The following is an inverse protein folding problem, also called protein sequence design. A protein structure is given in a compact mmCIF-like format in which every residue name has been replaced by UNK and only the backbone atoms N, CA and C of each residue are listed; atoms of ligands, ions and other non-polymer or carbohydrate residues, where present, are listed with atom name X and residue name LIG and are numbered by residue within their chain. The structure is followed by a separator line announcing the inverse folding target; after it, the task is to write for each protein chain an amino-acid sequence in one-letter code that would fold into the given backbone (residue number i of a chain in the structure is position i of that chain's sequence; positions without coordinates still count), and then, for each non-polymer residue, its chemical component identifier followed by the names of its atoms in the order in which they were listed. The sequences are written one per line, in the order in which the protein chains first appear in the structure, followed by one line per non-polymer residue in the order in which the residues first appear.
data_IF_199226541292
#
_entry.id   IF_199226541292
#
_cell.length_a   1.000
_cell.length_b   1.000
_cell.length_c   1.000
_cell.angle_alpha   90.00
_cell.angle_beta   90.00
_cell.angle_gamma   90.00
#
_symmetry.space_group_name_H-M   'P 1'
#
loop_
_entity.id
_entity.type
_entity.pdbx_description
1 polymer ?
#
# COMPACT_ATOMS: atom_id res chain seq x y z
N UNK A 1 14.69 -6.70 4.93
CA UNK A 1 15.27 -7.63 4.03
C UNK A 1 14.95 -7.83 2.15
N UNK A 2 13.53 -8.55 2.65
CA UNK A 2 12.77 -8.52 1.14
C UNK A 2 12.84 -7.91 0.54
N UNK A 3 12.77 -6.07 1.00
CA UNK A 3 12.06 -4.89 0.01
C UNK A 3 13.69 -4.67 -0.30
N UNK A 4 14.73 -4.30 0.04
CA UNK A 4 15.54 -4.36 -0.44
C UNK A 4 16.15 -5.20 -1.20
N UNK A 5 15.72 -7.02 -1.43
CA UNK A 5 15.76 -7.43 -2.11
C UNK A 5 15.68 -7.28 -3.64
N UNK A 6 14.13 -7.16 -3.33
CA UNK A 6 13.38 -6.73 -4.08
C UNK A 6 14.05 -5.26 -5.65
N UNK A 7 14.47 -4.64 -4.57
CA UNK A 7 14.96 -2.94 -4.98
C UNK A 7 16.01 -3.48 -5.89
N UNK A 8 16.79 -4.40 -5.42
CA UNK A 8 18.55 -4.85 -6.32
C UNK A 8 17.71 -5.53 -7.30
N UNK A 9 16.86 -6.09 -7.72
CA UNK A 9 16.40 -6.87 -8.59
C UNK A 9 15.69 -6.27 -9.64
N UNK A 10 14.74 -4.98 -9.06
CA UNK A 10 13.83 -4.06 -10.02
C UNK A 10 15.31 -3.24 -11.06
N UNK A 11 16.48 -2.93 -10.30
CA UNK A 11 18.11 -1.79 -11.03
C UNK A 11 17.93 -2.67 -12.09
N UNK A 12 17.56 -1.35 -13.10
CA UNK A 12 18.16 -1.71 -14.58
C UNK A 12 17.35 -2.47 -15.75
N UNK A 13 15.83 -2.86 -14.73
CA UNK A 13 14.82 -3.50 -15.86
C UNK A 13 13.47 -3.11 -15.39
N UNK A 14 12.62 -3.40 -16.43
CA UNK A 14 11.20 -2.76 -16.53
C UNK A 14 10.21 -3.91 -15.80
N UNK A 15 9.98 -3.44 -14.82
CA UNK A 15 9.17 -4.53 -13.49
C UNK A 15 7.99 -4.44 -13.49
N UNK A 16 6.91 -5.83 -13.88
CA UNK A 16 5.26 -5.11 -13.64
C UNK A 16 5.23 -5.67 -12.39
N UNK A 17 4.60 -5.08 -10.95
CA UNK A 17 4.22 -5.87 -9.53
C UNK A 17 2.71 -5.68 -10.12
N UNK A 18 2.32 -6.84 -9.77
CA UNK A 18 0.81 -6.94 -8.67
C UNK A 18 0.63 -7.75 -7.67
N UNK A 19 0.29 -6.27 -6.74
CA UNK A 19 0.24 -6.76 -5.25
C UNK A 19 -1.20 -5.91 -4.76
N UNK A 20 -1.39 -7.13 -3.91
CA UNK A 20 -2.70 -6.93 -2.82
C UNK A 20 -1.96 -6.08 -1.41
N UNK A 21 -0.94 -6.21 -1.37
CA UNK A 21 -0.26 -5.65 -0.38
C UNK A 21 0.11 -3.79 -0.85
N UNK A 22 -0.64 -2.94 -0.01
CA UNK A 22 -0.47 -1.28 -0.56
C UNK A 22 0.99 -0.90 -0.26
N UNK A 23 1.56 -1.67 0.77
CA UNK A 23 2.98 -1.20 1.20
C UNK A 23 3.91 -1.35 -0.03
N UNK A 24 3.61 -2.35 -0.81
CA UNK A 24 4.92 -2.57 -2.18
C UNK A 24 4.38 -1.36 -2.73
N UNK A 25 3.13 -0.76 -3.38
CA UNK A 25 3.14 0.12 -4.96
C UNK A 25 4.47 1.44 -3.92
N UNK A 26 4.08 1.60 -2.89
CA UNK A 26 5.03 2.80 -2.36
C UNK A 26 6.46 2.70 -3.09
N UNK A 27 6.88 1.09 -3.93
CA UNK A 27 8.26 1.44 -4.16
C UNK A 27 8.56 1.61 -5.36
N UNK A 28 7.07 1.39 -6.53
CA UNK A 28 6.81 1.27 -7.40
C UNK A 28 6.85 3.30 -8.08
N UNK A 29 7.56 2.78 -9.27
CA UNK A 29 7.86 4.85 -9.64
C UNK A 29 6.50 5.10 -10.52
N UNK A 30 5.13 4.31 -10.61
CA UNK A 30 4.13 4.49 -11.12
C UNK A 30 3.15 3.42 -10.99
N UNK A 31 1.82 3.51 -10.22
CA UNK A 31 0.91 2.77 -10.06
C UNK A 31 -0.53 2.84 -11.42
N UNK A 32 -0.92 1.63 -11.67
CA UNK A 32 -1.68 1.47 -12.50
C UNK A 32 -3.10 0.70 -11.76
N UNK A 33 -4.13 1.80 -11.60
CA UNK A 33 -5.33 1.20 -10.49
C UNK A 33 -6.25 0.23 -11.95
N UNK A 34 -6.28 -1.14 -11.39
CA UNK A 34 -7.16 -1.42 -12.21
C UNK A 34 -8.39 -1.98 -11.90
N UNK A 35 -9.79 -1.85 -11.70
CA UNK A 35 -11.16 -1.83 -11.55
C UNK A 35 -11.87 -1.85 -12.61
N UNK A 36 -13.02 -2.47 -12.84
CA UNK A 36 -14.31 -2.46 -13.69
C UNK A 36 -13.98 -2.91 -15.04
N UNK A 37 -12.94 -3.97 -14.97
CA UNK A 37 -12.17 -5.07 -16.59
C UNK A 37 -11.26 -3.84 -16.81
N UNK A 38 -11.14 -2.76 -16.28
CA UNK A 38 -9.76 -1.98 -17.29
C UNK A 38 -9.39 -0.87 -16.20
N UNK A 39 -8.23 0.24 -17.26
CA UNK A 39 -7.60 0.90 -16.17
C UNK A 39 -7.90 1.55 -15.73
N UNK A 40 -8.33 2.33 -14.79
CA UNK A 40 -9.38 3.66 -14.30
C UNK A 40 -7.86 4.82 -13.88
N UNK A 41 -6.60 4.47 -13.60
CA UNK A 41 -5.79 6.10 -13.25
C UNK A 41 -4.40 4.98 -13.07
N UNK A 42 -3.66 5.82 -14.03
CA UNK A 42 -1.90 5.67 -14.07
C UNK A 42 -1.43 6.94 -13.82
N UNK A 43 -0.39 6.69 -12.68
CA UNK A 43 0.54 8.14 -12.09
C UNK A 43 1.38 7.59 -11.38
N UNK A 44 2.33 8.64 -10.58
CA UNK A 44 2.73 8.12 -9.20
C UNK A 44 1.76 7.68 -8.25
N UNK A 45 2.49 7.16 -6.75
CA UNK A 45 1.32 6.54 -5.80
C UNK A 45 0.37 8.26 -5.48
N UNK A 46 1.00 9.61 -5.76
CA UNK A 46 0.57 10.64 -5.02
C UNK A 46 -0.88 10.72 -6.07
N UNK A 47 -0.22 11.17 -7.05
CA UNK A 47 -1.36 11.55 -8.69
C UNK A 47 -2.64 10.76 -8.25
N UNK A 48 -2.57 9.14 -8.55
CA UNK A 48 -3.18 7.76 -8.30
C UNK A 48 -4.35 8.22 -6.83
N UNK A 49 -3.58 8.61 -5.88
CA UNK A 49 -4.14 8.47 -4.62
C UNK A 49 -4.94 10.06 -4.77
N UNK A 50 -4.99 10.84 -5.09
CA UNK A 50 -5.34 12.17 -5.96
C UNK A 50 -6.44 12.35 -6.45
N UNK A 51 -6.47 11.39 -7.85
CA UNK A 51 -7.10 11.44 -8.63
C UNK A 51 -8.64 9.92 -8.95
N UNK A 52 -7.89 8.94 -8.09
CA UNK A 52 -8.72 7.66 -8.22
C UNK A 52 -9.51 7.68 -6.72
N UNK A 53 -10.63 7.69 -6.57
CA UNK A 53 -11.29 7.12 -5.44
C UNK A 53 -11.45 5.55 -4.38
N UNK A 54 -11.32 4.82 -5.50
CA UNK A 54 -10.95 2.97 -5.24
C UNK A 54 -9.51 3.02 -4.38
N UNK A 55 -8.69 3.78 -5.30
CA UNK A 55 -7.20 4.13 -4.59
C UNK A 55 -6.79 4.53 -3.38
N UNK A 56 -7.97 5.59 -3.18
CA UNK A 56 -7.53 6.61 -2.28
C UNK A 56 -8.25 6.02 -0.75
N UNK A 57 -9.50 5.67 -1.25
CA UNK A 57 -10.06 4.84 0.03
C UNK A 57 -9.40 3.63 0.42
N UNK A 58 -9.25 2.65 0.08
CA UNK A 58 -8.49 1.26 -0.26
C UNK A 58 -6.85 1.66 0.93
N UNK A 59 -6.33 2.74 0.48
CA UNK A 59 -5.16 3.40 1.16
C UNK A 59 -5.51 3.65 2.42
N UNK A 60 -6.63 5.06 2.56
CA UNK A 60 -7.01 5.18 3.88
C UNK A 60 -7.03 4.00 4.94
N UNK A 61 -7.86 3.24 4.24
CA UNK A 61 -7.98 1.80 5.18
C UNK A 61 -7.34 1.31 5.37
N UNK A 62 -5.94 1.28 4.80
CA UNK A 62 -4.47 0.31 5.08
C UNK A 62 -3.80 1.30 5.98
N UNK A 63 -3.84 2.72 5.90
CA UNK A 63 -3.57 3.56 7.03
C UNK A 63 -3.71 3.52 8.52
N UNK A 64 -5.61 3.14 8.47
CA UNK A 64 -6.24 2.99 9.74
C UNK A 64 -6.03 1.97 10.08
N UNK A 65 -5.79 0.91 9.50
CA UNK A 65 -5.75 -0.60 10.31
C UNK A 65 -4.30 -0.87 10.65
N UNK A 66 -3.29 0.13 9.80
CA UNK A 66 -1.67 -0.11 10.53
C UNK A 66 -1.63 0.86 11.52
N UNK A 67 -2.29 1.46 11.76
CA UNK A 67 -2.35 2.97 13.41
C UNK A 67 -3.12 1.98 14.37
N UNK A 68 -3.45 1.25 14.60
CA UNK A 68 -4.51 0.66 15.71
C UNK A 68 -3.37 0.28 17.17
N UNK A 69 -3.48 1.24 17.62
CA UNK A 69 -2.42 1.03 18.84
C UNK A 69 -3.50 0.25 20.12
N UNK A 70 -3.26 -0.83 20.64
CA UNK A 70 -3.99 -1.61 21.28
C UNK A 70 -3.49 -1.17 22.41
N UNK A 71 -4.55 0.03 23.43
CA UNK A 71 -4.31 0.29 25.15
C UNK A 71 -5.34 -0.94 25.44
N UNK A 72 -4.01 -1.96 26.41
CA UNK A 72 -4.79 -3.11 27.50
C UNK A 72 -5.08 -2.25 28.08
N UNK A 73 -6.21 -2.82 28.97
CA UNK A 73 -6.90 -2.18 30.12
C UNK A 73 -5.95 -3.42 31.07
N UNK A 74 -5.26 -3.11 31.84
CA UNK A 74 -4.46 -3.97 32.63
C UNK A 74 -5.50 -4.64 33.51
N UNK A 75 -5.61 -5.99 33.64
CA UNK A 75 -6.32 -6.92 34.39
C UNK A 75 -6.28 -5.97 35.95
N UNK A 76 -7.40 -5.42 36.60
CA UNK A 76 -7.40 -5.30 38.14
C UNK A 76 -6.70 -6.28 38.57
N UNK A 77 -5.48 -5.86 39.80
CA UNK A 77 -4.73 -6.65 40.42
C UNK A 77 -5.84 -6.70 41.89
N UNK A 78 -5.93 -8.31 41.21
CA UNK A 78 -6.74 -8.72 42.81
C UNK A 78 -6.00 -9.33 43.92
N UNK A 79 -4.91 -8.85 44.31
CA UNK A 79 -3.80 -9.18 45.44
C UNK A 79 -4.91 -8.77 47.26
#
# INVERSE_FOLDING_TARGET
EIDKAIENLCKGKTVIVVAHRLGALKMCNRVAVVENHTITSVGTHDEVRQDNAYYNQAWTDYETARNITYQLEGGADHA
#
